data_IF_077674760171
#
_entry.id   IF_077674760171
#
_cell.length_a   1.000
_cell.length_b   1.000
_cell.length_c   1.000
_cell.angle_alpha   90.00
_cell.angle_beta   90.00
_cell.angle_gamma   90.00
#
_symmetry.space_group_name_H-M   'P 1'
#
loop_
_entity.id
_entity.type
_entity.pdbx_description
1 polymer ?
#
# COMPACT_ATOMS: atom_id res chain seq x y z
N UNK A 1 -22.57 1.85 -7.98
CA UNK A 1 -21.46 1.11 -7.98
C UNK A 1 -20.10 1.28 -7.07
N UNK A 2 -19.85 1.37 -5.73
CA UNK A 2 -19.35 2.38 -5.20
C UNK A 2 -17.77 2.16 -5.81
N UNK A 3 -17.06 3.04 -5.77
CA UNK A 3 -15.67 3.50 -6.29
C UNK A 3 -14.75 2.96 -5.33
N UNK A 4 -14.49 1.30 -5.24
CA UNK A 4 -13.71 0.56 -4.04
C UNK A 4 -12.25 1.04 -4.46
N UNK A 5 -11.44 1.18 -3.82
CA UNK A 5 -10.00 1.62 -3.75
C UNK A 5 -9.11 0.03 -2.58
N UNK A 6 -8.40 0.00 -2.83
CA UNK A 6 -7.66 -0.94 -1.80
C UNK A 6 -6.54 0.00 -0.92
N UNK A 7 -6.64 -0.05 0.74
CA UNK A 7 -5.69 0.14 1.36
C UNK A 7 -5.40 -1.01 2.47
N UNK A 8 -4.37 -0.05 3.56
CA UNK A 8 -3.61 -1.22 4.52
C UNK A 8 -3.44 -0.45 5.65
N UNK A 9 -3.66 -1.09 6.41
CA UNK A 9 -2.80 -0.66 8.00
C UNK A 9 -1.49 -0.52 8.01
N UNK A 10 -0.52 0.85 8.18
CA UNK A 10 0.94 1.02 8.41
C UNK A 10 0.78 1.17 9.87
N UNK A 11 0.54 1.18 10.60
CA UNK A 11 0.62 1.52 12.36
C UNK A 11 -0.84 0.79 12.85
N UNK A 12 -0.51 1.11 14.03
CA UNK A 12 -1.90 0.51 15.22
C UNK A 12 -3.54 1.32 15.16
N UNK A 13 -3.18 2.39 14.44
CA UNK A 13 -4.31 3.26 13.83
C UNK A 13 -4.16 4.31 12.60
N UNK A 14 -3.40 3.58 11.76
CA UNK A 14 -2.71 4.26 10.63
C UNK A 14 -3.15 3.72 9.39
N UNK A 15 -3.96 4.22 8.82
CA UNK A 15 -3.98 3.62 7.33
C UNK A 15 -3.48 4.37 5.77
N UNK A 16 -2.50 3.53 5.23
CA UNK A 16 -2.31 3.71 3.98
C UNK A 16 -3.18 3.76 2.46
N UNK A 17 -3.47 4.96 1.65
CA UNK A 17 -3.75 4.66 0.55
C UNK A 17 -3.37 5.76 -0.45
N UNK A 18 -3.94 5.83 -1.51
CA UNK A 18 -3.78 7.26 -2.32
C UNK A 18 -4.12 8.07 -2.33
N UNK A 19 -3.40 8.86 -2.40
CA UNK A 19 -4.34 10.69 -2.61
C UNK A 19 -5.32 10.82 -3.95
N UNK A 20 -5.24 10.21 -5.15
CA UNK A 20 -6.11 10.20 -6.03
C UNK A 20 -7.56 9.84 -5.68
N UNK A 21 -7.94 8.84 -4.37
CA UNK A 21 -8.72 8.24 -3.50
C UNK A 21 -9.73 9.36 -2.70
N UNK A 22 -8.11 9.68 -1.59
CA UNK A 22 -8.23 10.22 -0.25
C UNK A 22 -7.88 11.69 -0.44
N UNK A 23 -8.64 12.84 -1.67
CA UNK A 23 -7.84 13.73 -2.15
C UNK A 23 -7.71 15.07 -1.02
N UNK A 24 -9.16 14.77 0.11
CA UNK A 24 -8.80 15.97 1.22
C UNK A 24 -9.40 14.81 2.66
N UNK A 25 -9.03 15.83 3.62
CA UNK A 25 -9.66 15.47 4.98
C UNK A 25 -11.23 14.97 4.76
N UNK A 26 -12.34 16.30 4.37
CA UNK A 26 -13.96 16.10 3.83
C UNK A 26 -14.08 15.12 2.87
N UNK A 27 -13.17 14.74 1.91
CA UNK A 27 -13.05 13.48 1.56
C UNK A 27 -13.10 12.11 2.26
N UNK A 28 -12.01 11.82 2.94
CA UNK A 28 -11.63 10.97 3.85
C UNK A 28 -12.85 10.71 5.33
N UNK A 29 -13.19 11.64 5.55
CA UNK A 29 -14.08 11.68 6.27
C UNK A 29 -15.42 10.96 6.30
N UNK A 30 -15.68 10.98 4.40
CA UNK A 30 -17.03 10.39 3.96
C UNK A 30 -16.24 9.10 3.70
N UNK A 31 -15.46 8.14 3.82
CA UNK A 31 -15.54 6.56 3.75
C UNK A 31 -15.02 6.03 4.88
N UNK A 32 -15.35 5.07 4.46
CA UNK A 32 -14.53 4.22 5.46
C UNK A 32 -13.94 2.81 5.04
N UNK A 33 -13.13 2.12 6.00
CA UNK A 33 -12.49 0.66 5.56
C UNK A 33 -13.11 -0.47 6.36
N UNK A 34 -13.35 -1.51 5.16
CA UNK A 34 -13.79 -2.68 5.21
C UNK A 34 -12.87 -3.59 5.53
N UNK A 35 -12.61 -4.53 6.25
CA UNK A 35 -11.32 -5.56 6.89
C UNK A 35 -12.56 -6.95 6.60
N UNK A 36 -12.32 -7.85 6.11
CA UNK A 36 -13.12 -9.66 5.43
C UNK A 36 -12.36 -10.13 6.94
N UNK A 37 -13.02 -10.50 7.64
CA UNK A 37 -12.79 -11.12 8.61
C UNK A 37 -12.99 -12.57 8.08
N UNK A 38 -12.05 -13.82 8.23
CA UNK A 38 -12.32 -15.18 7.56
C UNK A 38 -12.61 -15.82 8.82
N UNK A 39 -13.77 -16.05 8.01
CA UNK A 39 -14.97 -17.48 8.59
C UNK A 39 -14.48 -18.80 8.69
N UNK A 40 -15.09 -19.11 9.38
CA UNK A 40 -14.78 -20.97 9.63
C UNK A 40 -15.58 -21.72 8.14
N UNK A 41 -15.20 -22.88 8.14
CA UNK A 41 -15.44 -23.93 6.47
C UNK A 41 -16.42 -23.72 6.55
N UNK A 42 -17.85 -23.07 5.56
CA UNK A 42 -18.96 -23.53 5.36
C UNK A 42 -20.20 -22.35 5.65
N UNK A 43 -19.42 -21.05 5.72
CA UNK A 43 -20.65 -19.82 5.76
C UNK A 43 -20.91 -19.32 4.64
N UNK A 44 -21.60 -19.16 4.17
CA UNK A 44 -21.49 -18.31 2.49
C UNK A 44 -21.90 -16.71 2.49
N UNK A 45 -21.79 -16.30 3.73
CA UNK A 45 -21.34 -14.77 3.66
C UNK A 45 -20.48 -14.10 4.58
N UNK A 46 -19.39 -13.84 3.75
CA UNK A 46 -18.34 -12.74 4.29
C UNK A 46 -18.88 -12.09 5.29
N UNK A 47 -18.33 -11.73 6.52
CA UNK A 47 -18.42 -10.61 7.28
C UNK A 47 -17.53 -9.79 7.28
N UNK A 48 -17.75 -8.47 6.89
CA UNK A 48 -17.09 -7.53 6.86
C UNK A 48 -17.17 -6.78 8.44
N UNK A 49 -15.95 -6.28 8.80
CA UNK A 49 -15.81 -5.01 9.87
C UNK A 49 -15.30 -3.84 9.31
N UNK A 50 -16.29 -2.76 10.09
CA UNK A 50 -15.99 -1.49 8.71
C UNK A 50 -16.09 -0.46 10.55
N UNK A 51 -14.64 0.52 9.97
CA UNK A 51 -14.15 1.17 10.55
C UNK A 51 -13.98 2.55 9.77
N UNK A 52 -14.56 3.56 10.85
CA UNK A 52 -14.37 5.36 10.33
C UNK A 52 -13.29 5.77 9.99
N UNK A 53 -12.79 6.13 9.48
CA UNK A 53 -11.73 7.23 9.07
C UNK A 53 -11.80 8.47 9.97
N UNK A 54 -10.18 8.94 10.41
CA UNK A 54 -10.69 10.35 11.60
C UNK A 54 -9.59 11.01 11.37
N UNK A 55 -9.59 11.58 10.23
CA UNK A 55 -8.36 12.61 9.41
C UNK A 55 -8.21 13.71 10.16
N UNK A 56 -9.30 14.35 10.98
CA UNK A 56 -8.41 14.91 12.06
C UNK A 56 -7.80 14.73 13.44
N UNK A 57 -7.63 13.42 13.46
CA UNK A 57 -6.80 12.98 14.22
C UNK A 57 -5.43 12.63 13.34
N UNK A 58 -5.33 12.47 12.22
CA UNK A 58 -3.91 12.55 11.32
C UNK A 58 -4.35 12.50 9.66
N UNK A 59 -3.96 13.08 9.20
CA UNK A 59 -4.18 13.63 7.90
C UNK A 59 -3.04 14.26 6.95
N UNK A 60 -1.62 13.26 6.37
CA UNK A 60 -0.98 13.68 5.89
C UNK A 60 -0.68 13.02 4.36
N UNK A 61 -0.76 13.83 3.41
CA UNK A 61 -1.01 13.62 1.96
C UNK A 61 -0.31 14.27 0.97
N UNK A 62 0.27 13.99 -0.21
CA UNK A 62 1.24 14.79 -1.21
C UNK A 62 0.61 13.75 -2.95
N UNK A 63 0.04 14.86 -3.62
CA UNK A 63 -0.33 14.63 -4.79
C UNK A 63 0.37 14.14 -5.56
N UNK A 64 2.11 14.68 -5.66
CA UNK A 64 2.91 14.28 -6.60
C UNK A 64 3.42 12.88 -6.00
N UNK A 65 2.89 12.75 -4.73
CA UNK A 65 3.69 11.21 -4.95
C UNK A 65 2.92 10.25 -5.12
N UNK A 66 1.14 10.94 -4.70
CA UNK A 66 0.04 10.33 -5.30
C UNK A 66 -0.12 9.23 -3.54
N UNK A 67 -0.31 9.44 -2.40
CA UNK A 67 -0.31 8.89 -1.57
C UNK A 67 -1.02 9.68 -0.19
N UNK A 68 -2.21 9.11 0.63
CA UNK A 68 -2.66 9.47 1.46
C UNK A 68 -2.41 8.32 3.35
N UNK A 69 -1.73 9.52 4.05
CA UNK A 69 -1.86 9.04 5.57
C UNK A 69 -2.92 9.38 5.84
N UNK A 70 -4.16 8.23 6.71
CA UNK A 70 -5.01 9.28 7.50
C UNK A 70 -5.48 7.95 8.73
N UNK A 71 -5.90 8.69 9.89
CA UNK A 71 -6.12 7.99 11.27
C UNK A 71 -7.36 7.40 10.91
N UNK A 72 -7.76 5.98 11.93
CA UNK A 72 -8.75 5.18 11.71
C UNK A 72 -9.43 4.91 13.20
N UNK A 73 -10.33 4.93 13.16
CA UNK A 73 -11.04 4.90 14.02
C UNK A 73 -10.58 4.11 15.01
N UNK A 74 -10.24 3.80 16.35
CA UNK A 74 -9.67 2.28 17.05
C UNK A 74 -10.82 1.24 17.52
N UNK A 75 -11.95 1.37 17.07
CA UNK A 75 -12.81 1.05 17.28
C UNK A 75 -14.09 0.87 16.25
N UNK A 76 -14.79 -0.41 15.64
CA UNK A 76 -15.56 -0.59 14.15
C UNK A 76 -16.61 0.20 14.81
N UNK A 77 -17.14 0.32 13.70
CA UNK A 77 -19.15 0.40 13.94
C UNK A 77 -19.80 -1.27 14.28
N UNK A 78 -19.00 -2.08 14.65
CA UNK A 78 -19.64 -3.39 15.15
C UNK A 78 -18.47 -3.52 16.52
N UNK A 79 -18.28 -2.82 17.12
CA UNK A 79 -17.30 -2.66 18.40
C UNK A 79 -16.25 -3.25 18.12
N UNK A 80 -15.76 -3.97 16.93
CA UNK A 80 -14.16 -4.90 17.70
C UNK A 80 -13.19 -3.96 17.36
N UNK A 81 -11.96 -4.29 18.02
CA UNK A 81 -10.81 -3.11 17.89
C UNK A 81 -10.23 -3.55 16.93
N UNK A 82 -9.48 -2.54 16.18
CA UNK A 82 -9.23 -2.29 15.16
C UNK A 82 -7.25 -3.45 15.17
N UNK A 83 -6.96 -3.65 16.47
CA UNK A 83 -5.44 -3.68 16.55
C UNK A 83 -5.78 -5.33 16.16
N UNK A 84 -7.10 -6.06 16.47
CA UNK A 84 -6.98 -7.07 15.77
C UNK A 84 -6.65 -7.75 14.10
N UNK A 85 -6.70 -6.74 13.63
CA UNK A 85 -6.54 -6.72 11.89
C UNK A 85 -5.09 -6.53 11.48
N UNK A 86 -3.89 -6.14 12.45
CA UNK A 86 -3.17 -6.32 12.42
C UNK A 86 -2.59 -5.20 11.52
N UNK A 87 -1.21 -5.09 11.35
CA UNK A 87 -0.79 -3.80 9.94
C UNK A 87 0.64 -4.34 9.43
N UNK A 88 0.73 -3.72 8.38
CA UNK A 88 2.27 -3.61 7.69
C UNK A 88 3.40 -2.77 8.07
N UNK A 89 4.26 -3.04 8.34
CA UNK A 89 5.63 -2.10 9.16
C UNK A 89 6.24 -1.73 7.10
N UNK A 90 6.06 -0.18 7.58
CA UNK A 90 6.59 0.27 6.48
C UNK A 90 8.45 0.89 7.45
N UNK A 91 8.99 0.47 5.93
CA UNK A 91 10.56 0.75 6.37
C UNK A 91 11.22 1.44 5.41
N UNK A 92 12.07 2.47 5.45
CA UNK A 92 13.18 3.34 5.16
C UNK A 92 14.54 2.32 4.61
N UNK A 93 15.18 2.68 3.33
CA UNK A 93 16.47 1.63 2.81
C UNK A 93 16.00 0.79 2.49
N UNK A 94 14.75 0.03 2.25
CA UNK A 94 14.27 -1.07 1.07
C UNK A 94 14.82 -0.50 -0.42
N UNK A 95 15.86 -1.64 -1.07
CA UNK A 95 16.48 -1.41 -2.14
C UNK A 95 15.62 -2.50 -2.97
N UNK A 96 14.95 -2.10 -4.60
CA UNK A 96 14.20 -2.88 -5.15
C UNK A 96 15.24 -2.72 -6.79
N UNK A 97 15.51 -4.32 -7.22
CA UNK A 97 16.43 -3.95 -8.81
C UNK A 97 15.18 -4.41 -9.75
N UNK A 98 15.70 -4.07 -10.97
CA UNK A 98 15.14 -4.71 -12.12
C UNK A 98 15.15 -6.00 -12.07
N UNK A 99 14.13 -6.79 -11.83
CA UNK A 99 14.22 -8.51 -11.80
C UNK A 99 13.82 -8.89 -10.74
N UNK A 100 13.68 -8.06 -9.31
CA UNK A 100 13.14 -8.52 -8.33
C UNK A 100 11.91 -8.95 -8.49
N UNK A 101 11.43 -9.73 -7.93
CA UNK A 101 10.04 -10.50 -7.71
C UNK A 101 9.47 -9.48 -6.76
N UNK A 102 7.76 -9.29 -7.04
CA UNK A 102 7.13 -8.81 -6.21
C UNK A 102 5.64 -9.01 -6.55
N UNK A 103 4.87 -9.10 -5.12
CA UNK A 103 3.95 -9.73 -4.97
C UNK A 103 2.81 -8.55 -4.42
N UNK A 104 1.12 -8.44 -4.81
CA UNK A 104 0.29 -7.11 -4.57
C UNK A 104 -1.07 -8.32 -3.88
N UNK A 105 -1.37 -7.88 -2.43
CA UNK A 105 -2.49 -8.18 -1.60
C UNK A 105 -3.44 -7.14 -1.96
N UNK A 106 -4.75 -7.16 -2.63
CA UNK A 106 -5.79 -6.48 -3.23
C UNK A 106 -7.26 -6.81 -3.09
N UNK A 107 -8.16 -5.77 -2.99
CA UNK A 107 -9.97 -6.27 -3.75
C UNK A 107 -9.77 -5.77 -4.86
N UNK A 108 -9.69 -6.49 -5.93
CA UNK A 108 -9.94 -6.19 -7.36
C UNK A 108 -11.57 -6.29 -7.58
N UNK A 109 -11.47 -4.65 -7.98
CA UNK A 109 -13.35 -4.37 -8.08
C UNK A 109 -14.10 -4.03 -6.93
N UNK A 110 -13.23 -3.55 -5.98
CA UNK A 110 -13.75 -3.48 -4.78
C UNK A 110 -14.39 -5.44 -4.01
N UNK A 111 -14.09 -6.12 -4.61
CA UNK A 111 -14.78 -7.70 -4.19
C UNK A 111 -13.77 -8.39 -3.29
N UNK A 112 -13.62 -9.63 -3.39
CA UNK A 112 -12.93 -10.24 -1.93
C UNK A 112 -11.20 -10.19 -2.29
N UNK A 113 -10.38 -9.79 -1.06
CA UNK A 113 -9.23 -10.25 -0.96
C UNK A 113 -8.45 -11.04 -2.26
N UNK A 114 -7.72 -10.71 -2.75
CA UNK A 114 -6.88 -11.34 -3.42
C UNK A 114 -5.32 -11.27 -3.51
N UNK A 115 -4.79 -12.27 -3.77
CA UNK A 115 -2.74 -11.92 -3.55
C UNK A 115 -3.04 -12.44 -4.98
N UNK A 116 -2.07 -12.02 -5.91
CA UNK A 116 -1.20 -11.97 -6.88
C UNK A 116 0.50 -12.35 -6.54
N UNK A 117 0.50 -13.84 -6.86
CA UNK A 117 1.87 -14.61 -5.79
C UNK A 117 3.06 -14.60 -7.17
N UNK A 118 2.75 -14.61 -8.86
CA UNK A 118 3.48 -14.89 -9.21
C UNK A 118 4.19 -14.22 -10.57
N UNK A 119 5.20 -14.37 -11.37
CA UNK A 119 5.80 -13.84 -12.53
C UNK A 119 5.59 -12.37 -12.63
N UNK A 120 5.23 -11.77 -10.97
CA UNK A 120 5.55 -10.42 -11.73
C UNK A 120 6.79 -10.13 -11.25
N UNK A 121 7.31 -8.99 -12.10
CA UNK A 121 8.88 -8.54 -11.69
C UNK A 121 8.69 -6.48 -11.71
N UNK A 122 10.27 -6.25 -10.90
CA UNK A 122 10.53 -5.12 -11.05
C UNK A 122 10.70 -5.02 -13.09
N UNK A 123 10.43 -3.97 -13.25
CA UNK A 123 11.17 -3.62 -14.20
C UNK A 123 11.82 -2.44 -14.61
N UNK A 124 11.94 -1.02 -13.69
CA UNK A 124 12.50 -0.06 -13.40
C UNK A 124 12.13 0.67 -12.45
N UNK A 125 13.05 1.87 -11.59
CA UNK A 125 12.76 2.97 -10.73
C UNK A 125 13.19 4.31 -11.70
N UNK A 126 12.07 5.21 -11.12
CA UNK A 126 12.14 6.39 -12.02
C UNK A 126 12.06 7.18 -10.67
N UNK A 127 12.29 8.73 -11.09
CA UNK A 127 12.84 9.55 -10.12
C UNK A 127 12.34 11.00 -11.06
N UNK A 128 10.77 11.21 -11.41
CA UNK A 128 10.26 12.31 -12.06
C UNK A 128 10.76 13.47 -11.31
N UNK A 129 11.04 14.27 -11.70
CA UNK A 129 11.57 15.65 -11.25
C UNK A 129 9.94 16.35 -10.18
N UNK A 130 8.95 15.84 -11.20
CA UNK A 130 7.56 16.67 -9.69
C UNK A 130 7.64 15.84 -8.48
N UNK A 131 8.37 14.70 -8.43
CA UNK A 131 8.25 14.36 -7.21
C UNK A 131 8.81 15.08 -5.20
N UNK A 132 9.54 15.87 -5.66
CA UNK A 132 10.44 16.80 -4.72
C UNK A 132 11.20 16.05 -3.75
N UNK A 133 11.59 14.45 -4.28
CA UNK A 133 12.98 13.90 -3.58
C UNK A 133 13.68 13.61 -4.55
N UNK A 134 15.21 13.63 -4.24
CA UNK A 134 16.15 13.71 -4.90
C UNK A 134 17.23 12.77 -4.82
N UNK A 135 16.84 11.95 -4.01
CA UNK A 135 18.14 10.85 -3.16
C UNK A 135 17.97 9.76 -3.38
N UNK A 136 16.21 9.17 -3.37
CA UNK A 136 15.51 8.39 -3.60
C UNK A 136 14.42 8.08 -4.77
N UNK A 137 14.62 6.92 -5.69
CA UNK A 137 13.62 6.97 -6.49
C UNK A 137 12.37 6.72 -5.78
N UNK A 138 11.17 7.56 -6.54
CA UNK A 138 10.17 8.13 -5.90
C UNK A 138 9.00 6.76 -6.93
N UNK A 139 9.06 6.43 -7.81
CA UNK A 139 8.51 5.45 -8.40
C UNK A 139 9.44 3.89 -8.76
N UNK A 140 8.12 3.10 -8.63
CA UNK A 140 8.51 1.88 -9.11
C UNK A 140 7.64 1.17 -10.25
N UNK A 141 8.47 0.87 -11.34
CA UNK A 141 7.77 0.05 -12.54
C UNK A 141 7.89 -1.65 -12.11
N UNK A 142 6.61 -2.08 -12.59
CA UNK A 142 6.98 -3.26 -12.79
C UNK A 142 5.51 -4.50 -12.92
N UNK A 143 5.99 -5.27 -13.70
CA UNK A 143 4.63 -6.07 -14.24
C UNK A 143 4.03 -6.95 -13.20
N UNK A 144 2.26 -7.14 -13.40
CA UNK A 144 1.44 -7.63 -12.73
C UNK A 144 0.48 -7.60 -13.44
N UNK A 145 -0.70 -8.57 -13.31
CA UNK A 145 -1.72 -8.70 -13.60
C UNK A 145 -2.70 -8.30 -12.59
N UNK A 146 -3.01 -6.43 -12.69
CA UNK A 146 -4.29 -6.59 -11.90
C UNK A 146 -5.36 -5.30 -12.53
N UNK A 147 -6.29 -5.46 -12.02
CA UNK A 147 -7.32 -5.13 -12.52
C UNK A 147 -8.34 -3.36 -11.36
N UNK A 148 -8.82 -3.17 -12.24
CA UNK A 148 -9.94 -1.85 -11.38
C UNK A 148 -10.04 -2.01 -9.75
N UNK A 149 -9.48 -1.28 -8.99
CA UNK A 149 -9.78 -1.17 -7.66
C UNK A 149 -8.19 -2.12 -6.87
N UNK A 150 -7.40 -2.19 -7.81
CA UNK A 150 -5.95 -2.32 -7.09
C UNK A 150 -5.03 -1.05 -6.55
N UNK A 151 -5.70 0.23 -6.86
CA UNK A 151 -5.05 1.54 -6.60
C UNK A 151 -5.21 1.46 -4.41
N UNK A 152 -3.87 1.64 -4.14
CA UNK A 152 -3.58 1.52 -3.10
C UNK A 152 -3.44 0.37 -2.27
N UNK A 153 -3.01 -0.69 -3.13
CA UNK A 153 -2.23 -2.18 -2.38
C UNK A 153 -1.05 -1.65 -2.51
N UNK A 154 -0.58 -2.46 -1.47
CA UNK A 154 1.04 -2.74 -1.05
C UNK A 154 1.62 -3.65 -1.88
N UNK A 155 2.57 -2.84 -2.31
CA UNK A 155 3.19 -3.84 -3.68
C UNK A 155 4.66 -4.30 -2.74
N UNK A 156 5.42 -6.06 -2.26
CA UNK A 156 5.49 -6.11 -1.45
C UNK A 156 6.71 -6.95 -1.91
N UNK A 157 8.06 -7.15 -1.64
CA UNK A 157 8.95 -8.23 -1.78
C UNK A 157 8.75 -10.01 -1.18
N UNK A 158 9.82 -10.55 -1.88
CA UNK A 158 10.25 -11.62 -1.27
C UNK A 158 9.69 -11.89 0.23
N UNK A 159 10.32 -11.06 0.72
CA UNK A 159 10.08 -10.96 2.13
C UNK A 159 9.22 -10.71 2.84
N UNK A 160 8.14 -10.28 2.20
CA UNK A 160 6.83 -10.10 2.34
C UNK A 160 6.86 -8.36 2.82
N UNK A 161 7.77 -7.55 2.58
CA UNK A 161 7.97 -6.51 3.38
C UNK A 161 7.59 -4.97 1.88
N UNK A 162 6.78 -3.63 2.33
CA UNK A 162 6.27 -2.93 1.50
C UNK A 162 7.59 -2.37 1.22
N UNK A 163 7.22 -2.54 -0.42
CA UNK A 163 8.32 -1.88 -1.52
C UNK A 163 7.84 -0.60 -1.95
N UNK A 164 6.51 -0.43 -2.22
CA UNK A 164 5.40 0.23 -2.98
C UNK A 164 4.32 0.39 -2.44
N UNK A 165 3.44 1.40 -3.19
CA UNK A 165 1.73 1.88 -2.74
C UNK A 165 1.64 1.72 -4.40
N UNK A 166 0.87 0.94 -5.04
CA UNK A 166 0.25 0.91 -6.20
C UNK A 166 -0.39 2.30 -6.21
N UNK A 167 -0.43 2.80 -7.24
CA UNK A 167 -1.18 4.03 -8.10
C UNK A 167 -2.17 3.80 -8.99
N UNK A 168 -1.27 3.11 -9.89
CA UNK A 168 -2.04 2.91 -11.19
C UNK A 168 -1.14 1.94 -12.11
N UNK A 169 -1.77 2.34 -13.95
CA UNK A 169 -0.83 1.84 -14.80
C UNK A 169 -0.03 2.74 -15.30
N UNK A 170 1.02 2.54 -16.10
CA UNK A 170 2.06 3.35 -16.91
C UNK A 170 1.41 3.29 -18.24
N UNK A 171 0.96 4.32 -18.90
CA UNK A 171 0.84 4.25 -20.17
C UNK A 171 2.01 4.50 -21.37
N UNK A 172 1.84 3.68 -22.22
CA UNK A 172 2.51 4.27 -23.72
C UNK A 172 2.36 5.48 -24.18
N UNK A 173 3.24 6.86 -24.12
CA UNK A 173 2.73 7.37 -25.03
C UNK A 173 3.05 7.24 -26.11
N UNK A 174 1.61 7.45 -27.05
CA UNK A 174 1.68 7.73 -28.86
C UNK A 174 3.03 8.30 -29.54
N UNK A 175 3.26 9.69 -28.74
CA UNK A 175 3.85 10.47 -29.43
C UNK A 175 5.73 10.67 -29.24
N UNK A 176 5.82 9.65 -27.90
CA UNK A 176 7.04 9.40 -27.86
C UNK A 176 7.92 8.02 -27.97
N UNK A 177 8.70 8.06 -28.67
CA UNK A 177 9.36 6.38 -29.19
C UNK A 177 9.74 6.01 -27.50
N UNK A 178 9.34 4.53 -27.50
CA UNK A 178 9.50 3.42 -26.77
C UNK A 178 9.84 3.87 -25.38
N UNK A 179 9.46 3.52 -23.81
CA UNK A 179 10.12 3.65 -23.05
C UNK A 179 10.73 2.46 -22.85
N UNK A 180 12.11 2.10 -23.03
CA UNK A 180 13.07 0.94 -22.77
C UNK A 180 13.20 0.92 -21.38
N UNK A 181 12.20 -0.47 -21.27
CA UNK A 181 11.91 -0.81 -19.51
C UNK A 181 13.46 -1.81 -19.72
N UNK A 182 14.08 -1.62 -18.73
CA UNK A 182 15.24 -2.22 -18.34
C UNK A 182 15.29 -3.55 -17.97
N UNK A 183 15.43 -4.38 -18.48
CA UNK A 183 15.10 -6.36 -18.40
C UNK A 183 16.65 -6.33 -17.70
N UNK A 184 16.36 -6.43 -16.37
CA UNK A 184 17.49 -7.60 -15.54
C UNK A 184 18.19 -8.31 -16.78
N UNK A 185 19.62 -8.93 -17.09
CA UNK A 185 19.80 -9.77 -17.68
C UNK A 185 19.38 -11.20 -17.08
N UNK A 186 18.37 -11.37 -17.53
CA UNK A 186 18.03 -12.99 -17.66
C UNK A 186 16.49 -13.22 -18.44
N UNK A 187 16.93 -13.63 -19.73
CA UNK A 187 16.33 -14.22 -20.64
C UNK A 187 14.48 -14.58 -20.15
N UNK A 188 13.67 -14.30 -20.92
CA UNK A 188 12.47 -14.34 -20.17
C UNK A 188 11.56 -13.30 -20.67
N UNK A 189 10.72 -14.28 -21.86
CA UNK A 189 9.35 -13.16 -22.52
C UNK A 189 8.60 -12.37 -21.10
N UNK A 190 8.55 -11.21 -21.14
CA UNK A 190 7.40 -10.85 -20.08
C UNK A 190 6.26 -10.97 -20.21
N UNK A 191 5.61 -11.49 -19.35
CA UNK A 191 3.99 -11.30 -19.90
C UNK A 191 3.44 -9.57 -20.16
N UNK A 192 2.63 -9.61 -20.93
CA UNK A 192 2.31 -8.81 -21.92
C UNK A 192 1.53 -8.30 -21.41
N UNK A 193 0.91 -6.65 -21.09
CA UNK A 193 -0.46 -6.31 -20.70
C UNK A 193 -1.71 -6.54 -21.37
N UNK A 194 -2.61 -6.85 -20.84
CA UNK A 194 -3.41 -7.13 -21.25
C UNK A 194 -4.25 -6.12 -22.50
N UNK A 195 -4.02 -4.95 -21.78
CA UNK A 195 -4.19 -3.63 -22.83
C UNK A 195 -2.22 -2.97 -23.14
N UNK A 196 -2.24 -3.30 -25.01
CA UNK A 196 -1.32 -2.73 -25.72
C UNK A 196 -0.95 -1.43 -24.99
N UNK A 197 -1.80 -0.57 -24.94
CA UNK A 197 -1.44 0.69 -24.74
C UNK A 197 -0.90 1.19 -22.90
N UNK A 198 -0.55 0.07 -21.75
CA UNK A 198 -0.40 0.10 -20.87
C UNK A 198 1.36 -0.48 -21.06
N UNK A 199 2.36 0.36 -20.41
CA UNK A 199 3.97 -0.41 -20.60
C UNK A 199 4.17 -1.21 -19.13
N UNK A 200 3.56 -1.04 -18.08
CA UNK A 200 3.88 -1.46 -17.05
C UNK A 200 3.18 -0.82 -15.41
N UNK A 201 2.76 -1.32 -14.35
CA UNK A 201 1.94 -0.90 -13.24
C UNK A 201 2.86 0.07 -12.76
N UNK A 202 2.44 1.15 -12.43
CA UNK A 202 3.21 2.00 -11.12
C UNK A 202 3.11 1.80 -9.66
N UNK A 203 4.13 1.76 -9.38
CA UNK A 203 3.83 2.05 -7.20
C UNK A 203 4.81 3.31 -7.27
N UNK A 204 4.29 3.74 -5.86
CA UNK A 204 5.04 4.98 -5.09
C UNK A 204 5.87 4.38 -4.48
N UNK A 205 7.39 4.66 -4.23
CA UNK A 205 8.07 3.97 -3.46
C UNK A 205 7.86 4.20 -1.80
N UNK A 206 8.17 3.09 -1.08
CA UNK A 206 7.82 3.30 0.55
C UNK A 206 8.92 4.65 1.23
N UNK A 207 9.89 3.93 0.32
CA UNK A 207 11.31 5.32 1.21
C UNK A 207 10.67 6.60 0.57
N UNK A 208 10.22 7.00 -0.59
CA UNK A 208 10.07 8.35 -1.38
C UNK A 208 8.91 9.12 -0.27
N UNK A 209 7.82 8.12 0.21
CA UNK A 209 6.64 8.73 1.20
C UNK A 209 6.91 8.76 2.89
N UNK A 210 8.11 7.94 3.23
CA UNK A 210 8.42 7.81 4.43
C UNK A 210 9.61 9.51 4.50
N UNK A 211 10.35 9.70 3.41
CA UNK A 211 11.04 10.55 3.38
C UNK A 211 9.97 12.17 3.38
N UNK A 212 8.99 12.08 2.64
CA UNK A 212 8.09 13.22 2.35
C UNK A 212 7.56 13.58 3.96
N UNK A 213 6.80 11.94 4.69
CA UNK A 213 5.97 12.32 5.46
C UNK A 213 7.00 13.20 6.87
N UNK A 214 7.95 12.61 7.01
CA UNK A 214 9.39 13.15 7.52
C UNK A 214 9.61 14.58 7.37
N UNK A 215 9.41 15.42 6.65
CA UNK A 215 9.60 16.44 5.92
C UNK A 215 8.62 17.26 6.61
N UNK A 216 7.37 16.90 6.19
CA UNK A 216 6.15 17.34 6.65
C UNK A 216 5.60 17.04 8.39
N UNK A 217 6.15 16.66 8.66
CA UNK A 217 6.18 16.46 10.32
C UNK A 217 7.14 17.75 10.99
N UNK A 218 8.35 18.03 10.23
CA UNK A 218 9.01 19.05 10.96
C UNK A 218 8.26 20.21 10.92
N UNK A 219 7.63 20.60 10.15
CA UNK A 219 6.57 21.53 9.92
C UNK A 219 5.30 21.44 10.72
N UNK A 220 4.48 20.16 11.07
CA UNK A 220 3.49 20.19 11.30
C UNK A 220 3.45 18.95 12.40
N UNK A 221 3.94 18.32 13.77
CA UNK A 221 4.13 17.76 14.27
C UNK A 221 2.82 16.64 14.22
N UNK A 222 3.44 15.51 14.16
CA UNK A 222 1.63 14.75 14.36
C UNK A 222 2.00 13.59 15.30
N UNK A 223 1.91 12.61 16.26
CA UNK A 223 2.24 12.00 17.37
C UNK A 223 1.45 10.75 17.10
N UNK A 224 0.68 10.70 16.16
CA UNK A 224 0.14 9.07 15.40
C UNK A 224 1.60 8.65 14.06
N UNK A 225 1.27 9.64 13.14
CA UNK A 225 2.64 9.64 11.83
C UNK A 225 4.01 9.46 12.59
N UNK A 226 4.20 10.32 13.75
CA UNK A 226 5.78 10.40 14.10
C UNK A 226 5.96 9.22 14.56
N UNK A 227 5.16 7.82 15.59
CA UNK A 227 5.42 6.60 15.85
C UNK A 227 5.51 5.41 14.02
N UNK A 228 5.31 6.39 12.86
CA UNK A 228 5.64 5.50 11.96
C UNK A 228 7.10 5.78 11.46
N UNK A 229 7.65 6.69 11.80
CA UNK A 229 9.46 6.80 11.31
C UNK A 229 9.87 6.15 12.57
N UNK A 230 9.35 5.77 13.40
CA UNK A 230 10.13 5.31 14.48
C UNK A 230 10.46 3.69 14.16
N UNK A 231 11.77 3.17 14.01
CA UNK A 231 12.54 2.05 13.88
C UNK A 231 11.34 0.60 14.22
N UNK A 232 10.83 -0.03 13.31
CA UNK A 232 10.09 -0.99 14.02
C UNK A 232 10.98 -2.06 14.28
N UNK A 233 10.27 -3.09 14.61
CA UNK A 233 11.04 -4.53 14.65
C UNK A 233 12.26 -5.23 14.06
N UNK A 234 13.09 -5.53 14.45
CA UNK A 234 14.11 -6.24 13.91
C UNK A 234 13.80 -7.35 12.52
N UNK A 235 14.73 -7.51 11.72
CA UNK A 235 14.52 -8.49 9.89
C UNK A 235 13.30 -9.54 9.98
N UNK A 236 12.48 -10.03 11.49
CA UNK A 236 11.64 -11.39 11.33
C UNK A 236 10.83 -11.02 11.17
N UNK A 237 10.18 -9.40 11.61
CA UNK A 237 8.28 -8.95 11.75
C UNK A 237 8.49 -8.19 10.67
N UNK A 238 7.23 -8.71 9.46
CA UNK A 238 6.79 -8.04 8.67
C UNK A 238 5.29 -7.91 9.36
N UNK A 239 5.39 -8.31 10.52
CA UNK A 239 3.66 -7.85 10.25
C UNK A 239 3.49 -7.67 12.14
N UNK A 240 2.43 -6.52 12.09
CA UNK A 240 1.88 -5.74 13.99
C UNK A 240 0.43 -6.57 14.30
N UNK A 241 0.84 -6.29 15.33
CA UNK A 241 -1.22 -6.40 16.12
C UNK A 241 -1.41 -8.01 16.65
N UNK A 242 -0.94 -8.94 15.46
CA UNK A 242 -1.01 -10.33 15.62
C UNK A 242 -0.29 -10.65 16.92
N UNK A 243 0.79 -10.38 17.03
CA UNK A 243 1.41 -10.98 18.46
C UNK A 243 0.92 -10.41 19.83
N UNK A 244 0.20 -9.04 19.47
CA UNK A 244 -0.10 -8.49 20.67
C UNK A 244 -1.51 -8.91 21.67
N UNK A 245 -2.44 -9.74 20.74
CA UNK A 245 -3.62 -10.74 20.76
C UNK A 245 -3.38 -12.29 20.97
N UNK A 246 -2.31 -12.95 20.35
CA UNK A 246 -1.96 -14.46 20.59
C UNK A 246 -1.45 -14.56 21.98
N UNK A 247 -0.53 -13.02 22.95
CA UNK A 247 -0.06 -13.14 23.99
C UNK A 247 -1.29 -12.80 25.27
N UNK A 248 -2.33 -11.77 24.64
CA UNK A 248 -3.46 -12.22 25.39
C UNK A 248 -4.30 -13.28 25.63
N UNK A 249 -4.70 -14.29 24.29
CA UNK A 249 -5.04 -15.08 24.48
C UNK A 249 -4.48 -16.11 25.40
N UNK A 250 -2.95 -16.15 25.64
CA UNK A 250 -2.35 -17.14 26.25
C UNK A 250 -2.88 -17.43 27.66
N UNK A 251 -3.60 -16.22 28.46
CA UNK A 251 -4.08 -16.10 29.84
C UNK A 251 -4.94 -16.78 30.42
N UNK A 252 -5.51 -17.69 29.59
CA UNK A 252 -6.55 -18.24 29.79
C UNK A 252 -6.76 -19.57 29.72
N UNK A 253 -6.13 -20.38 30.52
CA UNK A 253 -6.34 -21.60 31.20
C UNK A 253 -5.39 -21.85 32.49
#
# INVERSE_FOLDING_TARGET
MGNGATAFLVGPELLLANHHILQTKETAQRYQVDFEQSESPGVSRRATISFALEPERCFIADANLDYALVAVAPRSIEGADLLRQGWLWLRGGLTSHPGDAVSIIHHPLGASKRIALRENKVVSLSNPAASGVENIASRLWYICDVTRGSSGAPVLDDAWRVVALHSGDLLRDPDESHVELLLGDKDGELPLPEDPAVLANEGVVVGAILEDIGRQLERTPNALAAALLKDGPAHDESFGGHQAYSKLGSHSR
#
